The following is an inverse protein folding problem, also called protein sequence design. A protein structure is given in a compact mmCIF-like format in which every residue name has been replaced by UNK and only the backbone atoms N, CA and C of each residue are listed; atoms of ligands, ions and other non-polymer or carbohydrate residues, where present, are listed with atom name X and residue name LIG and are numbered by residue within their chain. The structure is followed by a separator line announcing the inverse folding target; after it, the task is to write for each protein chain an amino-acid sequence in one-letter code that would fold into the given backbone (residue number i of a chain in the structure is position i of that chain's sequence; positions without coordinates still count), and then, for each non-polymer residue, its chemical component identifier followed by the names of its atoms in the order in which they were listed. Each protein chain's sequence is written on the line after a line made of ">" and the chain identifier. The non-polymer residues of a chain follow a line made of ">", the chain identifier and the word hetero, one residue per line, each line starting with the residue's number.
data_IF_556015226526
#
_entry.id   IF_556015226526
#
_cell.length_a   1.000
_cell.length_b   1.000
_cell.length_c   1.000
_cell.angle_alpha   90.00
_cell.angle_beta   90.00
_cell.angle_gamma   90.00
#
_symmetry.space_group_name_H-M   'P 1'
#
loop_
_entity.id
_entity.type
_entity.pdbx_description
1 polymer ?
#
# COMPACT_ATOMS: atom_id res chain seq x y z
N UNK A 1 -9.22 -0.67 12.33
CA UNK A 1 -8.36 0.48 11.96
C UNK A 1 -7.31 -0.08 12.17
N UNK A 2 -6.32 -0.62 11.55
CA UNK A 2 -4.80 -1.53 11.47
C UNK A 2 -4.35 -0.76 12.63
N UNK A 3 -4.21 0.56 12.96
CA UNK A 3 -3.60 1.19 14.14
C UNK A 3 -4.28 0.85 15.20
N UNK A 4 -5.28 0.51 16.13
CA UNK A 4 -5.96 -0.47 16.64
C UNK A 4 -5.55 -1.52 17.18
N UNK A 5 -5.54 -2.69 16.29
CA UNK A 5 -4.37 -4.05 15.73
C UNK A 5 -3.53 -3.62 16.30
N UNK A 6 -2.98 -3.28 16.11
CA UNK A 6 -1.25 -3.10 16.91
C UNK A 6 -1.34 -2.12 17.85
N UNK A 7 -2.42 -1.58 18.85
CA UNK A 7 -2.16 -1.00 19.94
C UNK A 7 -0.86 0.33 19.49
N UNK A 8 -0.99 0.58 18.55
CA UNK A 8 0.05 1.91 18.06
C UNK A 8 -0.03 3.32 18.95
N UNK A 9 0.11 3.31 20.04
CA UNK A 9 0.54 4.67 21.11
C UNK A 9 -0.79 5.51 20.73
N UNK A 10 -1.72 5.02 21.05
CA UNK A 10 -3.10 5.32 20.62
C UNK A 10 -3.65 6.62 22.02
N UNK A 11 -3.94 8.09 22.10
CA UNK A 11 -4.22 8.44 22.89
C UNK A 11 -5.69 7.68 24.22
N UNK A 12 -5.39 7.50 25.37
CA UNK A 12 -6.32 6.77 26.00
C UNK A 12 -8.12 6.94 26.05
N UNK A 13 -8.55 8.32 25.81
CA UNK A 13 -9.60 8.96 25.33
C UNK A 13 -10.40 9.17 24.09
N UNK A 14 -9.10 8.00 23.31
CA UNK A 14 -9.48 8.61 21.33
C UNK A 14 -10.93 7.97 21.32
N UNK A 15 -11.61 6.94 22.60
CA UNK A 15 -13.16 6.78 21.64
C UNK A 15 -14.11 7.80 22.24
N UNK A 16 -13.52 8.74 23.17
CA UNK A 16 -14.51 9.21 23.60
C UNK A 16 -14.54 11.07 23.67
N UNK A 17 -13.34 11.37 22.97
CA UNK A 17 -12.73 12.39 22.50
C UNK A 17 -13.16 12.61 20.69
N UNK A 18 -14.23 13.18 20.27
CA UNK A 18 -14.60 13.32 18.50
C UNK A 18 -13.38 14.13 18.50
N UNK A 19 -12.70 15.31 18.88
CA UNK A 19 -11.86 16.11 18.48
C UNK A 19 -10.43 15.36 17.95
N UNK A 20 -10.09 14.28 19.37
CA UNK A 20 -8.95 14.05 19.49
C UNK A 20 -8.87 12.53 17.64
N UNK A 21 -10.33 12.72 17.51
CA UNK A 21 -10.23 11.68 16.42
C UNK A 21 -10.18 12.37 15.29
N UNK A 22 -10.67 13.68 14.90
CA UNK A 22 -10.67 14.58 14.11
C UNK A 22 -9.44 14.93 13.75
N UNK A 23 -8.29 15.25 15.08
CA UNK A 23 -7.12 15.60 14.71
C UNK A 23 -6.48 14.63 14.32
N UNK A 24 -6.14 13.23 14.77
CA UNK A 24 -5.84 11.86 14.36
C UNK A 24 -6.19 11.62 12.60
N UNK A 25 -6.96 12.01 12.15
CA UNK A 25 -7.82 11.50 10.86
C UNK A 25 -7.71 12.86 10.04
N UNK A 26 -7.12 14.44 10.37
CA UNK A 26 -6.19 15.27 9.85
C UNK A 26 -4.88 15.07 9.60
N UNK A 27 -3.98 14.83 10.72
CA UNK A 27 -3.05 14.46 10.60
C UNK A 27 -2.19 13.48 9.50
N UNK A 28 -3.24 12.31 9.60
CA UNK A 28 -3.16 10.89 8.33
C UNK A 28 -3.02 11.33 7.27
N UNK A 29 -4.41 11.70 7.07
CA UNK A 29 -4.92 12.97 5.45
C UNK A 29 -3.74 13.60 5.04
N UNK A 30 -3.19 14.01 6.36
CA UNK A 30 -2.19 15.15 5.44
C UNK A 30 -0.82 14.75 5.53
N UNK A 31 -0.45 13.26 6.10
CA UNK A 31 0.18 12.72 5.91
C UNK A 31 0.94 11.84 4.53
N UNK A 32 -0.74 11.40 4.57
CA UNK A 32 -0.80 10.39 3.10
C UNK A 32 -0.80 11.03 1.86
N UNK A 33 -1.97 12.75 2.00
CA UNK A 33 -0.87 13.68 1.22
C UNK A 33 0.46 14.05 0.61
N UNK A 34 1.27 14.34 1.55
CA UNK A 34 2.59 14.64 1.55
C UNK A 34 3.12 13.45 1.16
N UNK A 35 3.00 11.86 1.56
CA UNK A 35 3.56 10.34 1.06
C UNK A 35 3.01 10.41 -0.29
N UNK A 36 2.24 10.69 -1.21
CA UNK A 36 1.42 10.61 -2.38
C UNK A 36 2.42 11.93 -3.64
N UNK A 37 2.56 12.93 -3.05
CA UNK A 37 3.38 14.39 -4.02
C UNK A 37 4.74 13.61 -3.62
N UNK A 38 5.66 12.63 -2.66
CA UNK A 38 6.78 12.23 -2.88
C UNK A 38 6.94 11.25 -3.76
N UNK A 39 5.92 10.30 -3.79
CA UNK A 39 6.17 9.53 -4.58
C UNK A 39 5.72 9.89 -6.13
N UNK A 40 5.34 10.57 -6.70
CA UNK A 40 4.96 11.26 -7.45
C UNK A 40 6.39 11.71 -8.30
N UNK A 41 6.83 12.48 -7.28
CA UNK A 41 8.31 13.17 -7.68
C UNK A 41 9.04 11.91 -7.76
N UNK A 42 9.52 10.91 -6.96
CA UNK A 42 10.09 9.61 -6.98
C UNK A 42 10.07 9.32 -8.16
N UNK A 43 8.79 9.14 -8.76
CA UNK A 43 8.22 8.01 -10.26
C UNK A 43 8.73 9.43 -11.43
N UNK A 44 8.78 10.64 -11.39
CA UNK A 44 9.40 11.61 -12.27
C UNK A 44 10.83 11.65 -12.17
N UNK A 45 11.51 11.80 -11.20
CA UNK A 45 12.79 10.89 -11.10
C UNK A 45 13.33 9.64 -12.24
N UNK A 46 12.50 8.81 -11.31
CA UNK A 46 12.93 7.64 -11.88
C UNK A 46 12.55 7.26 -13.48
N UNK A 47 11.25 7.97 -14.61
CA UNK A 47 11.75 7.95 -15.71
C UNK A 47 12.55 8.27 -16.24
N UNK A 48 12.44 9.80 -15.88
CA UNK A 48 14.47 10.97 -16.44
C UNK A 48 15.44 10.17 -16.21
N UNK A 49 15.88 9.32 -14.97
CA UNK A 49 17.04 8.77 -14.54
C UNK A 49 16.99 7.44 -15.46
N UNK A 50 16.03 6.98 -16.22
CA UNK A 50 15.92 5.10 -16.35
C UNK A 50 15.80 4.01 -14.87
N UNK A 51 15.81 4.66 -14.51
CA UNK A 51 15.63 3.91 -12.92
C UNK A 51 14.97 2.58 -13.04
N UNK A 52 15.72 1.37 -12.34
CA UNK A 52 14.47 0.21 -12.06
C UNK A 52 13.70 0.00 -11.25
N UNK A 53 12.73 -0.69 -11.35
CA UNK A 53 11.46 -0.54 -10.60
C UNK A 53 11.63 -0.93 -9.01
N UNK A 54 12.72 -1.83 -9.16
CA UNK A 54 13.46 -2.35 -7.54
C UNK A 54 13.88 -1.09 -6.80
N UNK A 55 15.05 -0.66 -7.68
CA UNK A 55 15.59 0.32 -7.32
C UNK A 55 14.42 1.90 -6.78
N UNK A 56 13.29 1.85 -7.29
CA UNK A 56 12.54 3.16 -7.19
C UNK A 56 11.82 2.78 -6.03
N UNK A 57 11.32 1.04 -6.01
CA UNK A 57 10.98 0.46 -4.58
C UNK A 57 11.21 0.49 -3.23
N UNK A 58 12.76 0.37 -3.07
CA UNK A 58 13.77 1.03 -1.92
C UNK A 58 13.75 2.15 -1.90
N UNK A 59 13.79 3.18 -2.88
CA UNK A 59 13.41 4.64 -2.27
C UNK A 59 12.08 4.93 -1.82
N UNK A 60 11.19 4.51 -2.57
CA UNK A 60 9.62 4.97 -2.35
C UNK A 60 9.43 4.33 -0.70
N UNK A 61 10.32 3.16 -0.29
CA UNK A 61 9.84 2.49 1.11
C UNK A 61 11.22 3.00 1.86
N UNK A 62 11.94 3.95 1.81
CA UNK A 62 12.99 4.53 2.28
C UNK A 62 13.19 4.11 3.77
N UNK A 63 12.96 4.75 4.70
CA UNK A 63 13.43 4.06 6.39
C UNK A 63 11.99 3.76 6.88
N UNK A 64 11.17 3.23 5.88
CA UNK A 64 9.93 2.56 7.02
C UNK A 64 10.16 1.17 7.01
N UNK A 65 9.37 0.71 7.63
CA UNK A 65 9.96 -1.31 7.90
C UNK A 65 9.03 -1.81 6.56
N UNK A 66 8.69 -1.74 5.94
CA UNK A 66 8.11 -2.64 4.45
C UNK A 66 9.61 -2.73 3.69
N UNK A 67 9.25 -3.73 3.48
CA UNK A 67 9.77 -4.79 2.15
C UNK A 67 9.15 -4.63 0.60
N UNK A 68 10.05 -4.35 0.03
CA UNK A 68 9.78 -4.25 -1.66
C UNK A 68 9.38 -5.42 -2.08
N UNK A 69 8.00 -5.18 -2.03
CA UNK A 69 7.60 -6.68 -2.97
C UNK A 69 7.14 -7.23 -4.38
N UNK A 70 6.93 -7.89 -4.63
CA UNK A 70 6.41 -8.00 -6.20
C UNK A 70 5.20 -6.98 -6.59
N UNK A 71 4.35 -7.27 -5.18
CA UNK A 71 3.11 -6.48 -5.31
C UNK A 71 3.45 -5.39 -4.99
N UNK A 72 4.13 -4.95 -4.55
CA UNK A 72 4.39 -3.27 -4.21
C UNK A 72 5.36 -2.76 -5.91
N UNK A 73 6.77 -3.23 -6.67
CA UNK A 73 6.55 -3.16 -7.93
C UNK A 73 5.48 -3.02 -8.74
N UNK A 74 4.58 -3.72 -9.11
CA UNK A 74 2.75 -3.80 -9.99
C UNK A 74 2.49 -2.74 -9.93
N UNK A 75 2.43 -2.27 -9.03
CA UNK A 75 1.55 -0.51 -8.40
C UNK A 75 2.93 0.37 -9.32
N UNK A 76 3.85 0.10 -8.70
CA UNK A 76 4.72 1.46 -9.03
C UNK A 76 5.01 1.69 -10.85
N UNK A 77 4.69 -0.20 -11.12
CA UNK A 77 5.05 0.14 -12.59
C UNK A 77 3.46 0.56 -13.54
N UNK A 78 2.43 0.10 -12.69
CA UNK A 78 0.97 0.71 -12.85
C UNK A 78 1.66 2.44 -12.97
N UNK A 79 1.36 2.77 -12.04
CA UNK A 79 1.55 4.22 -11.39
C UNK A 79 3.01 5.13 -12.50
N UNK A 80 3.55 4.60 -12.73
CA UNK A 80 5.04 4.79 -13.67
C UNK A 80 4.41 5.31 -14.91
N UNK A 81 3.49 4.15 -15.37
CA UNK A 81 3.32 4.18 -16.83
C UNK A 81 1.97 4.75 -17.29
N UNK A 82 1.33 5.74 -15.92
CA UNK A 82 0.02 6.06 -15.72
C UNK A 82 0.86 8.19 -16.35
N UNK A 83 2.28 8.40 -15.32
CA UNK A 83 2.80 9.81 -15.04
C UNK A 83 2.41 10.65 -15.70
N UNK A 84 1.68 11.76 -15.54
CA UNK A 84 1.87 12.67 -15.80
C UNK A 84 2.26 14.10 -15.35
N UNK A 85 2.57 15.38 -15.46
CA UNK A 85 3.29 15.77 -14.97
C UNK A 85 2.14 17.17 -14.06
N UNK A 86 0.86 16.87 -14.35
CA UNK A 86 -0.42 17.78 -13.97
C UNK A 86 -0.77 16.68 -12.42
N UNK A 87 -2.23 17.62 -12.28
CA UNK A 87 -2.81 16.93 -11.33
C UNK A 87 -4.26 15.52 -11.22
N UNK A 88 -4.03 15.64 -12.24
CA UNK A 88 -4.98 14.41 -13.43
C UNK A 88 -4.34 12.87 -13.12
N UNK A 89 -2.87 12.94 -12.77
CA UNK A 89 -1.95 11.76 -12.13
C UNK A 89 -2.88 10.94 -11.66
N UNK A 90 -3.44 11.32 -10.14
CA UNK A 90 -3.70 10.54 -9.35
C UNK A 90 -5.24 10.40 -10.09
N UNK A 91 -6.16 10.80 -10.76
CA UNK A 91 -7.32 10.72 -11.05
C UNK A 91 -7.10 9.69 -12.54
N UNK A 92 -6.29 9.07 -12.99
CA UNK A 92 -6.04 8.18 -13.97
C UNK A 92 -5.26 7.19 -13.40
N UNK A 93 -4.41 7.22 -12.20
CA UNK A 93 -4.37 5.99 -11.70
C UNK A 93 -5.65 4.91 -11.00
N UNK A 94 -6.78 5.92 -9.79
CA UNK A 94 -7.61 5.88 -9.85
C UNK A 94 -8.81 5.25 -10.64
N UNK A 95 -8.88 5.70 -12.18
CA UNK A 95 -9.38 5.07 -13.19
C UNK A 95 -9.07 3.96 -13.77
N UNK A 96 -7.80 3.73 -13.72
CA UNK A 96 -7.26 2.55 -14.29
C UNK A 96 -7.23 1.42 -13.75
N UNK A 97 -6.91 1.73 -12.15
CA UNK A 97 -7.27 0.37 -11.00
C UNK A 97 -8.88 0.39 -11.30
N UNK A 98 -9.82 1.19 -11.25
CA UNK A 98 -11.36 0.88 -11.28
C UNK A 98 -11.63 0.21 -12.32
N UNK A 99 -11.39 0.31 -13.58
CA UNK A 99 -10.88 -0.47 -14.93
C UNK A 99 -10.83 -1.88 -14.47
N UNK A 100 -9.45 -2.10 -13.89
CA UNK A 100 -8.60 -3.40 -13.49
C UNK A 100 -9.84 -4.29 -12.88
N UNK A 101 -10.17 -3.99 -12.05
CA UNK A 101 -11.55 -4.33 -11.11
C UNK A 101 -12.67 -4.64 -11.74
N UNK A 102 -13.42 -3.86 -12.49
CA UNK A 102 -14.53 -4.31 -13.22
C UNK A 102 -13.85 -5.26 -13.95
N UNK A 103 -13.41 -4.99 -15.25
CA UNK A 103 -12.56 -6.45 -16.36
C UNK A 103 -12.27 -7.47 -15.09
N UNK A 104 -12.36 -7.33 -14.37
CA UNK A 104 -11.95 -8.65 -13.06
C UNK A 104 -12.74 -8.96 -12.87
N UNK A 105 -14.12 -8.44 -12.59
CA UNK A 105 -15.40 -8.93 -11.76
C UNK A 105 -14.92 -9.18 -10.20
N UNK A 106 -13.97 -8.71 -9.76
CA UNK A 106 -13.47 -8.60 -8.28
C UNK A 106 -12.64 -10.36 -7.99
N UNK A 107 -12.42 -10.60 -9.46
CA UNK A 107 -11.51 -11.58 -8.84
C UNK A 107 -9.98 -11.46 -8.90
N UNK A 108 -9.38 -11.86 -7.85
CA UNK A 108 -7.87 -11.30 -6.99
C UNK A 108 -6.88 -11.61 -7.94
N UNK A 109 -7.02 -12.89 -8.62
CA UNK A 109 -5.85 -13.61 -9.53
C UNK A 109 -5.97 -12.51 -10.92
N UNK A 110 -7.26 -12.68 -11.55
CA UNK A 110 -7.11 -11.76 -12.63
C UNK A 110 -6.48 -10.51 -12.21
N UNK A 111 -6.78 -9.41 -11.12
CA UNK A 111 -6.38 -8.30 -10.89
C UNK A 111 -5.06 -8.37 -10.46
N UNK A 112 -4.46 -9.46 -9.98
CA UNK A 112 -3.03 -10.15 -9.73
C UNK A 112 -2.21 -9.78 -11.19
N UNK A 113 -2.70 -10.61 -11.92
CA UNK A 113 -2.36 -11.13 -13.98
C UNK A 113 -2.07 -9.85 -14.34
N UNK A 114 -3.32 -8.65 -14.11
CA UNK A 114 -3.65 -7.19 -14.87
C UNK A 114 -2.13 -6.50 -14.42
N UNK A 115 -1.90 -6.39 -13.16
CA UNK A 115 -0.94 -5.63 -12.55
C UNK A 115 0.57 -6.50 -13.03
N UNK A 116 0.68 -7.43 -12.94
CA UNK A 116 2.00 -8.28 -13.53
C UNK A 116 2.35 -7.86 -14.40
N UNK A 117 1.34 -8.03 -15.34
CA UNK A 117 1.63 -7.22 -16.60
C UNK A 117 2.39 -5.90 -17.32
N UNK A 118 1.98 -4.94 -16.05
CA UNK A 118 2.50 -3.58 -16.02
C UNK A 118 3.80 -3.42 -15.66
N UNK A 119 3.92 -4.71 -14.46
CA UNK A 119 5.55 -4.90 -14.33
C UNK A 119 6.65 -5.49 -15.19
N UNK A 120 6.02 -6.72 -16.28
CA UNK A 120 6.66 -6.78 -17.05
C UNK A 120 6.91 -5.68 -18.78
N UNK A 121 6.40 -4.99 -18.57
CA UNK A 121 6.43 -3.98 -19.71
C UNK A 121 7.25 -2.60 -19.11
N UNK A 122 7.25 -2.84 -17.85
CA UNK A 122 8.19 -1.36 -17.43
C UNK A 122 9.61 -1.93 -16.83
N UNK A 123 9.68 -3.48 -16.58
CA UNK A 123 11.27 -3.82 -16.71
C UNK A 123 11.42 -4.19 -18.49
N UNK A 124 10.94 -3.75 -19.32
CA UNK A 124 11.42 -4.31 -20.61
C UNK A 124 12.14 -2.58 -21.55
N UNK A 125 11.36 -1.52 -20.69
CA UNK A 125 10.99 -0.67 -20.64
C UNK A 125 12.98 0.26 -19.94
N UNK A 126 12.77 -0.06 -18.89
CA UNK A 126 13.88 0.52 -17.67
C UNK A 126 14.93 -0.65 -17.66
N UNK A 127 14.96 -1.70 -17.66
CA UNK A 127 15.99 -2.91 -17.10
C UNK A 127 17.32 -2.79 -17.61
N UNK A 128 17.44 -1.94 -18.72
CA UNK A 128 18.94 -1.74 -19.23
C UNK A 128 19.96 -1.66 -18.30
N UNK A 129 19.89 -1.86 -16.83
CA UNK A 129 20.92 -1.66 -15.67
C UNK A 129 20.27 -2.49 -14.26
N UNK A 130 19.37 -3.37 -14.79
CA UNK A 130 19.21 -3.67 -13.28
C UNK A 130 19.81 -5.26 -13.34
N UNK A 131 21.20 -5.22 -12.15
CA UNK A 131 21.23 -6.74 -11.62
C UNK A 131 20.87 -7.47 -11.25
N UNK A 132 20.92 -8.80 -11.21
CA UNK A 132 19.48 -9.65 -11.20
C UNK A 132 19.34 -9.92 -9.08
N UNK A 133 18.58 -9.09 -9.40
CA UNK A 133 17.46 -9.17 -8.06
C UNK A 133 16.60 -9.98 -7.73
N UNK A 134 16.36 -10.46 -6.95
CA UNK A 134 15.31 -11.35 -6.40
C UNK A 134 14.32 -10.26 -5.42
N UNK A 135 13.61 -10.38 -6.37
CA UNK A 135 12.11 -9.59 -4.74
C UNK A 135 11.05 -10.74 -4.48
N UNK A 136 11.21 -10.27 -2.67
CA UNK A 136 10.52 -11.27 -2.46
C UNK A 136 8.63 -11.23 -2.85
N UNK A 137 8.43 -12.29 -2.85
CA UNK A 137 6.49 -12.38 -3.07
C UNK A 137 6.00 -11.47 -2.41
N UNK A 138 6.32 -11.76 -0.69
CA UNK A 138 5.59 -11.01 0.55
C UNK A 138 7.06 -10.57 1.07
N UNK A 139 5.45 -9.75 1.66
CA UNK A 139 6.22 -8.94 2.61
C UNK A 139 6.77 -9.92 3.91
N UNK A 140 7.12 -8.83 4.83
CA UNK A 140 7.39 -9.49 6.30
C UNK A 140 5.75 -9.28 7.03
N UNK A 141 5.74 -10.38 8.34
CA UNK A 141 4.52 -10.49 9.00
C UNK A 141 3.78 -9.33 9.15
N UNK A 142 4.00 -8.37 9.70
CA UNK A 142 3.50 -7.09 9.95
C UNK A 142 2.73 -6.25 8.78
N UNK A 143 3.84 -6.48 7.45
CA UNK A 143 3.41 -5.82 5.99
C UNK A 143 2.17 -6.87 5.35
N UNK A 144 2.40 -8.25 5.70
CA UNK A 144 1.22 -9.57 5.16
C UNK A 144 0.12 -8.91 6.33
N UNK A 145 -0.01 -8.97 7.33
CA UNK A 145 -1.24 -8.38 8.12
C UNK A 145 -1.82 -7.70 7.74
N UNK A 146 -0.90 -6.09 7.30
CA UNK A 146 -1.85 -5.27 6.69
C UNK A 146 -2.11 -4.95 5.32
N UNK A 147 -1.60 -6.14 4.79
CA UNK A 147 -2.12 -6.52 3.62
C UNK A 147 -3.13 -7.58 2.80
N UNK A 148 -3.36 -7.99 4.10
CA UNK A 148 -4.47 -9.12 4.12
C UNK A 148 -5.87 -8.40 4.62
N UNK A 149 -5.45 -7.18 5.61
CA UNK A 149 -6.88 -6.47 6.10
C UNK A 149 -7.33 -5.41 4.78
N UNK A 150 -6.30 -5.20 4.02
CA UNK A 150 -6.68 -4.36 2.90
C UNK A 150 -7.31 -5.39 1.80
N UNK A 151 -7.04 -6.53 1.59
CA UNK A 151 -7.35 -7.05 0.69
C UNK A 151 -8.79 -7.88 1.32
N UNK A 152 -8.83 -7.57 2.05
CA UNK A 152 -10.58 -7.99 2.94
C UNK A 152 -10.59 -9.53 3.40
N UNK A 153 -9.09 -10.14 3.68
CA UNK A 153 -8.75 -11.51 3.68
C UNK A 153 -8.66 -11.86 5.30
N UNK A 154 -9.05 -10.95 6.06
CA UNK A 154 -9.05 -11.32 7.62
C UNK A 154 -10.61 -10.92 8.13
N UNK A 155 -10.66 -12.19 8.45
CA UNK A 155 -12.28 -12.48 9.13
C UNK A 155 -11.92 -11.88 10.49
N UNK A 156 -12.69 -11.72 11.25
CA UNK A 156 -13.09 -10.72 12.64
C UNK A 156 -12.14 -12.01 13.86
N UNK A 157 -11.40 -11.43 14.68
CA UNK A 157 -10.95 -12.16 15.99
C UNK A 157 -12.20 -12.69 16.65
N UNK A 158 -11.73 -14.22 17.15
CA UNK A 158 -12.81 -14.38 17.71
C UNK A 158 -12.95 -13.83 19.01
N UNK A 159 -14.76 -13.75 19.25
CA UNK A 159 -15.49 -13.36 20.34
C UNK A 159 -14.54 -13.52 21.55
N UNK A 160 -14.22 -12.19 22.50
CA UNK A 160 -13.38 -12.95 23.52
C UNK A 160 -14.72 -14.07 24.45
N UNK A 161 -14.57 -14.98 25.20
CA UNK A 161 -15.82 -15.44 26.21
C UNK A 161 -15.72 -14.66 27.28
N UNK A 162 -17.12 -14.97 27.71
CA UNK A 162 -18.22 -13.94 28.42
C UNK A 162 -16.85 -14.24 30.04
N UNK A 163 -16.63 -12.94 30.32
CA UNK A 163 -16.22 -13.29 31.82
C UNK A 163 -16.98 -13.99 32.41
N UNK A 164 -16.90 -14.90 32.96
CA UNK A 164 -17.18 -15.45 33.95
C UNK A 164 -16.75 -14.81 35.16
N UNK A 165 -17.59 -14.98 36.08
CA UNK A 165 -18.01 -13.85 37.34
C UNK A 165 -18.01 -15.02 38.10
N UNK A 166 -16.97 -15.11 38.67
CA UNK A 166 -16.81 -16.51 39.79
C UNK A 166 -17.49 -15.45 41.10
N UNK A 167 -18.54 -16.13 41.28
CA UNK A 167 -19.43 -15.80 42.89
C UNK A 167 -18.32 -16.19 44.09
N UNK A 168 -17.69 -15.47 44.41
CA UNK A 168 -17.35 -16.10 46.02
C UNK A 168 -18.03 -16.34 46.51
N UNK A 169 -18.41 -17.36 47.61
CA UNK A 169 -19.39 -17.89 48.71
C UNK A 169 -18.41 -18.14 49.83
#
# INVERSE_FOLDING_TARGET
>A
LIIRRHNLHLPTNIDHDPNALLTLRTAIGETLTQLRSTIKKMIKVSITSKQGIYDLGIKVVGDSPCTVTVKLCTRLALMRSLYTDDSSFWGLVDQKLALIRSMASGDQDKISRALSAYLECDRTKYSARSEAYTIPELGDAWQQDVDDVIDGLSSQPPASPPMSIAAST
#
